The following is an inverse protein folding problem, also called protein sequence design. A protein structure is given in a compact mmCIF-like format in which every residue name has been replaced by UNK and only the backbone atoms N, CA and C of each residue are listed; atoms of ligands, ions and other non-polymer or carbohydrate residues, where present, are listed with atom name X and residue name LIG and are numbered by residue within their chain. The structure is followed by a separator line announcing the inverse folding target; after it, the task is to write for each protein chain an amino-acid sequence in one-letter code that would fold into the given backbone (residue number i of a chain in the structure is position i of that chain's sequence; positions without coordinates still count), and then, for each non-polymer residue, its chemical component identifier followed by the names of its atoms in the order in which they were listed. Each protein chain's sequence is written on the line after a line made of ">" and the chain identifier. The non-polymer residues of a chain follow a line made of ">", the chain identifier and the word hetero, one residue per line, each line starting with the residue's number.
data_IF_903801243734
#
_entry.id   IF_903801243734
#
_cell.length_a   1.000
_cell.length_b   1.000
_cell.length_c   1.000
_cell.angle_alpha   90.00
_cell.angle_beta   90.00
_cell.angle_gamma   90.00
#
_symmetry.space_group_name_H-M   'P 1'
#
loop_
_entity.id
_entity.type
_entity.pdbx_description
1 polymer ?
#
# COMPACT_ATOMS: atom_id res chain seq x y z
N UNK A 1 33.52 4.60 -15.03
CA UNK A 1 32.57 4.00 -13.93
C UNK A 1 31.97 4.66 -13.11
N UNK A 2 30.38 4.81 -13.25
CA UNK A 2 30.08 5.71 -12.17
C UNK A 2 29.85 4.64 -11.02
N UNK A 3 30.03 5.16 -9.81
CA UNK A 3 29.91 4.47 -8.43
C UNK A 3 28.30 4.61 -8.53
N UNK A 4 28.01 3.05 -8.23
CA UNK A 4 26.99 2.57 -8.27
C UNK A 4 25.88 3.47 -6.66
N UNK A 5 24.62 4.83 -7.18
CA UNK A 5 24.72 5.23 -6.60
C UNK A 5 23.72 4.14 -4.70
N UNK A 6 24.59 3.84 -3.61
CA UNK A 6 24.46 3.33 -2.85
C UNK A 6 22.63 3.48 -2.45
N UNK A 7 21.40 3.22 -2.84
CA UNK A 7 20.19 3.89 -2.17
C UNK A 7 20.46 3.65 -0.87
N UNK A 8 20.08 4.58 0.19
CA UNK A 8 20.17 4.83 1.63
C UNK A 8 19.43 3.79 2.41
N UNK A 9 20.26 3.49 3.70
CA UNK A 9 20.10 1.99 3.90
C UNK A 9 18.37 2.34 4.44
N UNK A 10 17.53 1.35 4.35
CA UNK A 10 16.28 1.18 5.07
C UNK A 10 16.31 1.15 6.76
N UNK A 11 15.78 1.80 7.38
CA UNK A 11 15.18 1.60 8.69
C UNK A 11 14.31 0.53 8.85
N UNK A 12 14.53 -0.52 9.27
CA UNK A 12 13.69 -1.77 9.83
C UNK A 12 13.37 -1.85 11.50
N UNK A 13 11.85 -2.20 11.76
CA UNK A 13 11.60 -2.64 12.81
C UNK A 13 11.03 -4.15 12.94
N UNK A 14 11.45 -4.79 13.83
CA UNK A 14 10.27 -5.99 14.20
C UNK A 14 9.45 -6.11 14.92
N UNK A 15 8.09 -5.83 14.71
CA UNK A 15 7.23 -5.78 15.98
C UNK A 15 6.12 -7.01 16.31
N UNK A 16 6.47 -6.81 17.48
CA UNK A 16 5.64 -7.34 18.16
C UNK A 16 4.06 -8.17 18.06
N UNK A 17 3.71 -9.13 16.96
CA UNK A 17 2.11 -9.12 16.51
C UNK A 17 1.07 -8.82 17.70
N UNK A 18 1.30 -9.51 19.59
CA UNK A 18 0.86 -8.95 20.55
C UNK A 18 0.48 -7.89 20.76
N UNK A 19 1.41 -7.08 20.88
CA UNK A 19 1.93 -5.93 21.33
C UNK A 19 3.29 -6.47 22.06
N UNK A 20 3.87 -5.41 22.96
CA UNK A 20 5.16 -5.84 23.68
C UNK A 20 6.21 -4.67 22.72
N UNK A 21 7.24 -5.33 22.57
CA UNK A 21 8.62 -4.97 21.92
C UNK A 21 8.72 -4.07 20.41
N UNK A 22 9.26 -3.19 20.00
CA UNK A 22 9.49 -2.90 18.94
C UNK A 22 11.20 -3.07 18.97
N UNK A 23 11.63 -3.68 17.82
CA UNK A 23 13.31 -3.95 17.73
C UNK A 23 13.97 -3.31 16.72
N UNK A 24 14.29 -2.26 16.29
CA UNK A 24 15.59 -2.03 15.26
C UNK A 24 16.27 -2.92 15.06
N UNK A 25 16.61 -2.94 13.47
CA UNK A 25 16.91 -4.15 13.37
C UNK A 25 18.44 -4.40 11.76
N UNK A 26 19.13 -4.53 11.59
CA UNK A 26 20.04 -4.12 10.76
C UNK A 26 19.81 -4.90 9.63
N UNK A 27 19.52 -3.54 8.55
CA UNK A 27 19.17 -4.02 7.24
C UNK A 27 19.69 -5.03 6.28
N UNK A 28 21.12 -5.35 6.89
CA UNK A 28 21.83 -6.03 5.83
C UNK A 28 21.68 -8.27 6.76
N UNK A 29 20.83 -8.14 7.48
CA UNK A 29 20.50 -9.55 8.08
C UNK A 29 19.12 -9.41 7.82
N UNK A 30 18.99 -11.17 7.48
CA UNK A 30 17.87 -11.93 7.01
C UNK A 30 16.84 -11.28 8.55
N UNK A 31 15.67 -11.34 8.27
CA UNK A 31 14.50 -11.27 9.31
C UNK A 31 13.13 -11.82 9.30
N UNK A 32 13.09 -12.32 8.18
CA UNK A 32 11.59 -13.31 7.69
C UNK A 32 12.46 -14.70 7.60
N UNK A 33 11.62 -15.35 8.59
CA UNK A 33 11.80 -17.24 8.39
C UNK A 33 11.43 -17.86 7.13
N UNK A 34 12.15 -18.85 6.61
CA UNK A 34 12.18 -19.28 5.46
C UNK A 34 11.08 -20.50 5.05
N UNK A 35 10.24 -20.48 6.45
CA UNK A 35 8.58 -21.25 6.45
C UNK A 35 7.88 -20.02 7.33
N UNK A 36 7.83 -18.54 6.88
CA UNK A 36 6.48 -17.41 7.11
C UNK A 36 5.92 -17.83 5.61
N UNK A 37 4.14 -18.09 6.15
CA UNK A 37 3.44 -17.84 4.90
C UNK A 37 3.31 -16.55 4.18
N UNK A 38 3.89 -15.67 4.32
CA UNK A 38 4.30 -14.43 3.60
C UNK A 38 5.04 -14.81 2.39
N UNK A 39 6.17 -15.58 2.62
CA UNK A 39 6.92 -16.51 1.37
C UNK A 39 6.65 -16.97 0.77
N UNK A 40 6.14 -18.42 1.40
CA UNK A 40 5.54 -19.51 1.18
C UNK A 40 4.12 -19.60 0.62
N UNK A 41 3.26 -18.28 1.03
CA UNK A 41 1.55 -18.38 0.67
C UNK A 41 1.13 -17.20 -0.15
N UNK A 42 2.14 -16.09 0.23
CA UNK A 42 1.31 -13.91 0.13
C UNK A 42 0.20 -14.20 1.56
N UNK A 43 0.40 -15.13 2.59
CA UNK A 43 -0.39 -14.92 3.30
C UNK A 43 0.22 -14.07 4.83
N UNK A 44 -0.64 -12.67 4.02
CA UNK A 44 -0.45 -11.45 5.43
C UNK A 44 -1.19 -10.54 4.89
N UNK A 45 -0.69 -9.88 5.09
CA UNK A 45 -1.70 -7.88 5.20
C UNK A 45 -0.32 -6.96 5.18
N UNK A 46 -0.55 -5.88 4.11
CA UNK A 46 0.02 -4.70 4.46
C UNK A 46 0.35 -3.09 4.14
N UNK A 47 0.59 -2.37 4.69
CA UNK A 47 0.27 -0.86 4.52
C UNK A 47 1.27 -0.04 3.81
N UNK A 48 0.97 0.36 3.09
CA UNK A 48 2.18 1.74 2.74
C UNK A 48 1.73 2.77 3.13
N UNK A 49 2.46 4.09 3.87
CA UNK A 49 2.20 5.55 4.57
C UNK A 49 3.05 6.24 3.87
N UNK A 50 2.73 7.21 3.87
CA UNK A 50 3.63 8.34 3.07
C UNK A 50 4.05 8.73 4.10
N UNK A 51 5.24 9.48 4.27
CA UNK A 51 5.97 10.16 5.66
C UNK A 51 6.51 11.05 4.75
N UNK A 52 6.24 12.52 5.34
CA UNK A 52 6.56 13.93 5.11
C UNK A 52 6.47 15.05 6.07
N UNK A 53 7.77 15.77 6.03
CA UNK A 53 8.10 16.33 7.19
C UNK A 53 8.04 15.83 8.33
N UNK A 54 8.87 14.36 8.71
CA UNK A 54 8.92 13.53 9.55
C UNK A 54 7.79 12.97 10.34
N UNK A 55 6.55 12.95 9.84
CA UNK A 55 4.99 12.50 10.18
C UNK A 55 4.90 11.70 9.33
N UNK A 56 4.15 10.42 9.58
CA UNK A 56 3.35 9.37 8.83
C UNK A 56 1.92 10.12 8.47
N UNK A 57 1.38 10.51 7.40
CA UNK A 57 0.28 11.06 6.83
C UNK A 57 -0.96 10.09 6.65
N UNK A 58 -1.97 10.91 7.12
CA UNK A 58 -3.72 9.91 7.06
C UNK A 58 -3.31 8.77 8.00
N UNK A 59 -2.23 8.96 8.99
CA UNK A 59 -1.94 7.35 10.17
C UNK A 59 -3.35 6.70 10.38
N UNK A 60 -4.14 7.94 11.12
CA UNK A 60 -5.56 6.76 11.37
C UNK A 60 -6.11 5.89 10.24
N UNK A 61 -6.65 6.54 9.14
CA UNK A 61 -7.00 5.80 7.79
C UNK A 61 -6.42 4.34 7.43
N UNK A 62 -4.93 4.28 7.87
CA UNK A 62 -4.08 3.27 7.62
C UNK A 62 -4.28 2.43 8.85
N UNK A 63 -3.97 2.58 9.74
CA UNK A 63 -4.49 2.02 10.95
C UNK A 63 -6.01 1.48 11.18
N UNK A 64 -7.06 2.12 10.85
CA UNK A 64 -8.41 1.42 10.18
C UNK A 64 -8.55 0.53 9.22
N UNK A 65 -7.65 0.77 8.20
CA UNK A 65 -7.62 -0.56 7.12
C UNK A 65 -6.90 -1.59 7.04
N UNK A 66 -5.62 -1.15 8.00
CA UNK A 66 -4.82 -2.47 8.76
C UNK A 66 -5.85 -3.70 9.54
N UNK A 67 -5.96 -3.00 10.48
CA UNK A 67 -6.87 -3.52 12.11
C UNK A 67 -8.28 -4.03 10.89
N UNK A 68 -9.03 -3.90 9.94
CA UNK A 68 -9.73 -4.30 8.81
C UNK A 68 -9.32 -5.56 8.48
N UNK A 69 -8.35 -5.11 7.48
CA UNK A 69 -7.86 -5.91 6.42
C UNK A 69 -6.86 -7.42 7.78
N UNK A 70 -6.75 -7.79 8.77
CA UNK A 70 -6.14 -8.33 9.66
C UNK A 70 -7.60 -8.94 10.24
N UNK A 71 -8.44 -8.27 10.43
CA UNK A 71 -9.98 -8.86 10.66
C UNK A 71 -10.09 -10.23 9.45
N UNK A 72 -10.15 -9.54 8.40
CA UNK A 72 -10.71 -10.32 6.84
C UNK A 72 -9.96 -11.43 6.82
N UNK A 73 -8.07 -11.29 7.22
CA UNK A 73 -7.66 -12.20 6.90
C UNK A 73 -7.95 -13.38 8.08
N UNK A 74 -8.09 -13.09 8.69
CA UNK A 74 -8.50 -14.15 10.28
C UNK A 74 -6.66 -14.03 10.99
N UNK A 75 -6.42 -12.57 10.82
CA UNK A 75 -4.91 -12.71 11.65
C UNK A 75 -5.27 -11.82 13.07
N UNK A 76 -4.10 -11.84 14.05
CA UNK A 76 -4.19 -10.87 15.29
C UNK A 76 -4.75 -9.62 14.89
N UNK A 77 -5.60 -9.19 16.12
CA UNK A 77 -5.66 -7.74 15.68
C UNK A 77 -4.69 -6.62 16.07
N UNK A 78 -4.13 -5.71 15.24
CA UNK A 78 -3.04 -5.34 15.42
C UNK A 78 -3.48 -3.85 16.29
N UNK A 79 -2.65 -3.97 17.52
CA UNK A 79 -3.40 -3.16 18.78
C UNK A 79 -2.67 -1.28 17.80
N UNK A 80 -3.75 -0.35 17.71
CA UNK A 80 -3.33 0.86 17.39
C UNK A 80 -2.78 1.57 17.59
N UNK A 81 -2.62 1.76 19.29
CA UNK A 81 -1.19 2.62 19.63
C UNK A 81 -0.46 1.56 19.77
N UNK A 82 -0.27 0.62 19.65
CA UNK A 82 1.19 0.03 19.29
C UNK A 82 2.20 0.10 18.22
N UNK A 83 1.11 -0.01 16.94
CA UNK A 83 1.38 0.45 15.75
C UNK A 83 2.03 1.70 15.57
N UNK A 84 1.21 2.49 16.39
CA UNK A 84 1.16 4.06 15.97
C UNK A 84 3.10 4.67 16.60
N UNK A 85 2.87 3.91 18.08
CA UNK A 85 4.14 4.53 18.71
C UNK A 85 5.24 3.67 17.53
N UNK A 86 5.51 2.34 17.71
CA UNK A 86 6.36 2.28 16.66
C UNK A 86 6.63 2.66 15.22
N UNK A 87 5.29 3.13 14.50
CA UNK A 87 5.60 4.15 13.36
C UNK A 87 5.99 5.21 13.70
N UNK A 88 5.72 6.33 15.04
CA UNK A 88 6.75 7.08 15.05
C UNK A 88 8.13 6.88 15.60
N UNK A 89 8.22 5.96 16.35
CA UNK A 89 9.76 5.98 16.64
C UNK A 89 10.71 5.47 15.31
N UNK A 90 10.24 4.82 14.44
CA UNK A 90 10.96 4.45 12.85
C UNK A 90 10.91 5.23 12.30
N UNK A 91 10.05 6.20 11.87
CA UNK A 91 9.87 7.36 11.38
C UNK A 91 10.80 8.51 12.02
N UNK A 92 11.32 8.43 13.15
CA UNK A 92 12.10 9.58 13.72
C UNK A 92 13.67 8.80 13.96
N UNK A 93 13.52 7.85 13.77
CA UNK A 93 15.10 7.44 13.63
C UNK A 93 15.26 7.22 12.33
N UNK A 94 14.49 7.00 11.04
CA UNK A 94 14.99 7.42 9.88
C UNK A 94 15.23 8.75 9.29
N UNK A 95 14.46 9.81 10.10
CA UNK A 95 14.64 11.61 9.90
C UNK A 95 16.03 11.56 10.55
N UNK A 96 16.53 11.42 11.98
CA UNK A 96 17.86 11.36 12.71
C UNK A 96 18.66 11.13 12.05
N UNK A 97 18.33 9.79 11.07
CA UNK A 97 19.83 9.06 10.45
C UNK A 97 19.90 9.63 8.79
N UNK A 98 19.07 10.94 8.56
CA UNK A 98 19.39 11.47 7.24
C UNK A 98 19.70 12.73 7.50
N UNK A 99 19.82 13.34 8.96
CA UNK A 99 20.06 14.95 8.70
C UNK A 99 19.05 15.66 9.01
N UNK A 100 17.73 15.07 9.29
CA UNK A 100 16.30 15.98 9.24
C UNK A 100 15.68 15.21 8.73
N UNK A 101 14.24 16.25 8.68
CA UNK A 101 12.94 16.34 8.21
C UNK A 101 13.02 16.51 6.40
N UNK A 102 14.28 16.42 6.10
CA UNK A 102 14.37 16.57 4.57
C UNK A 102 13.90 15.46 3.89
N UNK A 103 12.87 15.50 2.87
CA UNK A 103 12.69 14.60 2.11
C UNK A 103 11.26 13.45 1.91
N UNK A 104 10.79 13.22 1.45
CA UNK A 104 9.79 12.16 1.39
C UNK A 104 10.34 10.51 1.82
N UNK A 105 9.17 10.16 2.01
CA UNK A 105 9.71 8.67 2.57
C UNK A 105 8.37 7.58 2.65
N UNK A 106 8.32 6.55 2.38
CA UNK A 106 7.32 5.64 3.14
C UNK A 106 7.56 4.47 3.94
N UNK A 107 6.95 4.25 4.93
CA UNK A 107 6.48 3.25 5.89
C UNK A 107 5.79 2.62 5.82
N UNK A 108 6.45 0.86 5.08
CA UNK A 108 5.33 0.08 4.89
C UNK A 108 5.57 -1.07 6.10
N UNK A 109 3.88 -1.14 6.53
CA UNK A 109 3.90 -2.37 7.62
C UNK A 109 3.41 -3.73 6.90
N UNK A 110 4.20 -4.99 7.84
CA UNK A 110 3.79 -5.79 6.99
C UNK A 110 3.13 -6.69 8.16
N UNK A 111 2.03 -7.62 8.17
CA UNK A 111 1.95 -8.28 9.38
C UNK A 111 1.26 -9.85 8.66
N UNK A 112 1.68 -11.09 8.93
CA UNK A 112 1.88 -12.17 8.72
C UNK A 112 1.54 -13.31 9.17
N UNK A 113 0.58 -14.40 8.96
CA UNK A 113 0.24 -15.22 9.55
C UNK A 113 1.58 -16.16 10.05
N UNK A 114 2.24 -15.53 10.18
CA UNK A 114 3.76 -16.16 10.41
C UNK A 114 4.35 -17.79 10.28
N UNK A 115 5.11 -18.75 10.56
CA UNK A 115 5.82 -19.37 10.37
C UNK A 115 4.92 -20.49 10.35
N UNK A 116 4.97 -21.35 9.48
CA UNK A 116 4.01 -22.75 8.91
C UNK A 116 4.33 -23.91 10.13
N UNK A 117 5.32 -23.91 10.66
CA UNK A 117 5.95 -24.73 11.66
C UNK A 117 4.99 -24.23 13.50
N UNK A 118 4.92 -23.30 13.45
CA UNK A 118 4.60 -22.42 14.84
C UNK A 118 3.54 -22.25 15.02
N UNK A 119 2.97 -21.60 13.60
CA UNK A 119 1.27 -20.76 14.00
C UNK A 119 1.73 -19.47 14.66
N UNK A 120 3.20 -19.01 14.92
CA UNK A 120 3.48 -17.72 15.69
C UNK A 120 3.68 -16.62 14.58
N UNK A 121 2.94 -15.64 14.28
CA UNK A 121 2.32 -14.72 13.71
C UNK A 121 3.89 -13.95 13.37
N UNK A 122 4.09 -12.75 12.35
CA UNK A 122 5.15 -11.89 12.03
C UNK A 122 5.05 -10.73 11.72
N UNK A 123 5.56 -10.08 12.02
CA UNK A 123 5.31 -8.27 11.97
C UNK A 123 6.49 -7.44 12.39
N UNK A 124 6.76 -6.64 10.69
CA UNK A 124 7.88 -5.65 10.63
C UNK A 124 7.21 -4.30 10.20
N UNK A 125 7.74 -3.29 10.10
CA UNK A 125 7.98 -2.44 9.06
C UNK A 125 9.31 -2.05 9.03
N UNK A 126 9.36 -1.30 7.74
CA UNK A 126 10.16 -0.56 6.71
C UNK A 126 10.21 0.92 6.71
N UNK A 127 10.90 1.90 7.12
CA UNK A 127 10.77 2.81 6.44
C UNK A 127 11.93 3.45 5.59
N UNK A 128 11.94 4.07 4.08
CA UNK A 128 12.85 3.89 2.65
C UNK A 128 12.30 4.86 2.21
N UNK A 129 13.09 5.71 1.27
CA UNK A 129 13.12 6.63 0.75
C UNK A 129 11.97 6.38 -0.35
N UNK A 130 11.30 7.64 -1.36
CA UNK A 130 10.44 7.30 -2.04
C UNK A 130 11.16 7.09 -3.57
N UNK A 131 11.30 6.48 -4.14
CA UNK A 131 12.24 5.98 -5.10
C UNK A 131 12.08 7.26 -6.31
N UNK A 132 12.78 7.93 -6.72
CA UNK A 132 13.27 9.27 -7.91
C UNK A 132 12.22 8.91 -9.07
N UNK A 133 12.12 7.85 -9.62
CA UNK A 133 11.24 7.80 -10.34
C UNK A 133 9.75 7.97 -10.26
N UNK A 134 8.99 7.64 -9.08
CA UNK A 134 8.14 8.08 -8.31
C UNK A 134 7.71 9.89 -8.33
N UNK A 135 8.81 10.39 -7.72
CA UNK A 135 8.99 11.87 -7.83
C UNK A 135 8.63 12.70 -9.19
N UNK A 136 9.84 11.87 -10.01
CA UNK A 136 9.55 12.06 -11.56
C UNK A 136 7.99 12.29 -12.07
N UNK A 137 7.31 10.97 -11.87
CA UNK A 137 5.98 10.75 -11.99
C UNK A 137 4.70 11.64 -11.72
N UNK A 138 4.68 11.87 -10.39
CA UNK A 138 4.48 12.38 -9.87
C UNK A 138 4.56 14.21 -10.68
N UNK A 139 5.38 14.81 -11.04
CA UNK A 139 5.41 16.08 -11.78
C UNK A 139 4.96 15.67 -13.48
N UNK A 140 5.57 14.58 -13.92
CA UNK A 140 5.33 14.75 -15.41
C UNK A 140 3.49 13.73 -15.75
N UNK A 141 3.20 13.47 -14.69
CA UNK A 141 2.01 12.45 -14.94
C UNK A 141 2.93 10.65 -15.63
N UNK A 142 1.64 10.16 -15.48
CA UNK A 142 2.18 8.79 -15.92
C UNK A 142 1.10 8.07 -17.55
N UNK A 143 1.52 7.27 -18.30
CA UNK A 143 1.02 6.83 -19.27
C UNK A 143 0.49 5.41 -18.73
N UNK A 144 -0.38 5.05 -19.33
CA UNK A 144 -1.50 3.93 -18.54
C UNK A 144 -2.21 2.92 -19.81
N UNK A 145 -1.93 1.42 -19.08
CA UNK A 145 -2.87 0.69 -20.53
C UNK A 145 -4.30 0.75 -19.74
N UNK A 146 -4.89 0.39 -20.27
CA UNK A 146 -6.51 -0.68 -19.57
C UNK A 146 -6.20 -1.95 -19.78
N UNK A 147 -6.38 -2.36 -18.77
CA UNK A 147 -6.08 -4.57 -18.89
C UNK A 147 -7.23 -5.02 -18.32
N UNK A 148 -8.00 -6.17 -18.42
CA UNK A 148 -8.60 -6.29 -17.48
C UNK A 148 -7.57 -7.47 -16.49
N UNK A 149 -8.74 -7.26 -15.67
CA UNK A 149 -7.76 -8.00 -14.23
C UNK A 149 -7.12 -9.93 -14.49
N UNK A 150 -7.75 -10.03 -15.58
CA UNK A 150 -7.35 -11.78 -15.42
C UNK A 150 -8.30 -12.20 -14.61
N UNK A 151 -8.54 -12.06 -13.85
CA UNK A 151 -10.03 -13.12 -13.12
C UNK A 151 -11.11 -12.35 -13.04
N UNK A 152 -12.30 -13.06 -13.19
CA UNK A 152 -14.00 -12.42 -12.89
C UNK A 152 -14.01 -12.49 -11.39
N UNK A 153 -14.45 -11.58 -10.77
CA UNK A 153 -14.29 -11.08 -9.07
C UNK A 153 -15.76 -11.63 -8.53
N UNK A 154 -16.09 -12.76 -8.60
CA UNK A 154 -17.43 -12.90 -7.57
C UNK A 154 -17.22 -12.49 -6.09
N UNK A 155 -18.34 -12.22 -5.68
CA UNK A 155 -18.29 -12.09 -4.36
C UNK A 155 -18.81 -13.70 -3.82
N UNK A 156 -17.38 -13.85 -3.26
CA UNK A 156 -17.73 -15.46 -2.63
C UNK A 156 -17.29 -15.11 -0.95
N UNK A 157 -17.70 -16.12 -0.17
CA UNK A 157 -16.98 -15.75 1.36
C UNK A 157 -15.87 -15.67 1.98
N UNK A 158 -15.22 -16.45 1.31
CA UNK A 158 -13.46 -17.17 1.43
C UNK A 158 -12.79 -15.70 0.44
N UNK A 159 -13.27 -15.57 -0.52
CA UNK A 159 -12.51 -14.25 -1.02
C UNK A 159 -12.19 -12.99 0.03
N UNK A 160 -11.11 -12.87 0.48
CA UNK A 160 -10.92 -11.30 0.96
C UNK A 160 -11.02 -9.99 0.49
N UNK A 161 -11.85 -10.16 -0.08
CA UNK A 161 -12.29 -8.24 -0.56
C UNK A 161 -12.34 -7.12 0.30
N UNK A 162 -11.45 -6.31 -0.12
CA UNK A 162 -11.15 -5.15 0.46
C UNK A 162 -10.10 -5.37 1.51
N UNK A 163 -9.14 -6.08 1.94
CA UNK A 163 -7.66 -6.72 2.23
C UNK A 163 -6.62 -6.02 1.30
N UNK A 164 -5.85 -5.09 2.20
CA UNK A 164 -4.69 -5.09 1.49
C UNK A 164 -3.42 -5.88 1.77
N UNK A 165 -3.91 -7.27 1.14
CA UNK A 165 -2.68 -8.16 1.28
C UNK A 165 -1.71 -8.39 0.29
N UNK A 166 -0.91 -9.49 0.74
CA UNK A 166 0.19 -9.80 0.10
C UNK A 166 0.52 -10.19 -0.87
N UNK A 167 -0.61 -10.83 -2.06
CA UNK A 167 -0.55 -11.41 -2.99
C UNK A 167 -0.55 -10.79 -4.01
N UNK A 168 0.71 -9.98 -4.65
CA UNK A 168 1.29 -8.83 -5.09
C UNK A 168 1.89 -9.46 -6.87
N UNK A 169 1.84 -11.52 -7.02
CA UNK A 169 2.45 -11.89 -7.82
C UNK A 169 1.90 -11.52 -9.37
N UNK A 170 0.47 -11.53 -9.60
CA UNK A 170 0.20 -11.39 -10.32
C UNK A 170 -0.10 -9.89 -10.76
N UNK A 171 -0.41 -8.99 -10.01
CA UNK A 171 -0.04 -7.04 -10.05
C UNK A 171 1.62 -6.73 -10.56
N UNK A 172 2.77 -7.38 -9.95
CA UNK A 172 3.64 -7.22 -10.29
C UNK A 172 4.38 -7.64 -11.81
N UNK A 173 3.55 -8.86 -12.05
CA UNK A 173 3.40 -9.14 -13.74
C UNK A 173 2.87 -8.00 -14.30
N UNK A 174 1.77 -7.78 -14.00
CA UNK A 174 1.17 -6.82 -14.86
C UNK A 174 1.90 -5.52 -15.36
N UNK A 175 2.73 -5.09 -14.45
CA UNK A 175 3.33 -3.51 -14.34
C UNK A 175 4.33 -4.33 -15.08
N UNK A 176 4.91 -5.61 -15.31
CA UNK A 176 6.44 -5.56 -16.14
C UNK A 176 5.82 -5.89 -17.48
N UNK A 177 4.75 -6.16 -17.75
CA UNK A 177 4.45 -6.65 -18.75
C UNK A 177 3.99 -5.05 -19.68
N UNK A 178 3.35 -4.10 -18.83
CA UNK A 178 3.08 -2.57 -18.75
C UNK A 178 4.30 -2.07 -19.23
N UNK A 179 5.42 -1.82 -18.67
CA UNK A 179 6.98 -1.39 -18.90
C UNK A 179 7.41 -2.20 -19.78
N UNK A 180 7.54 -3.03 -20.21
CA UNK A 180 7.41 -4.03 -21.48
C UNK A 180 7.38 -2.82 -22.82
N UNK A 181 5.71 -3.01 -22.98
CA UNK A 181 5.12 -2.35 -23.68
C UNK A 181 5.44 -0.57 -23.61
N UNK A 182 6.23 -0.20 -23.07
CA UNK A 182 6.43 1.55 -22.73
C UNK A 182 5.43 2.20 -22.06
N UNK A 183 4.59 1.73 -21.21
CA UNK A 183 3.20 2.62 -20.15
C UNK A 183 4.28 2.21 -18.77
N UNK A 184 3.90 3.12 -18.23
CA UNK A 184 4.28 3.35 -16.89
C UNK A 184 3.33 2.72 -15.56
N UNK A 185 2.07 2.42 -15.93
CA UNK A 185 1.13 1.81 -15.12
C UNK A 185 0.35 0.59 -16.03
N UNK A 186 -0.63 0.26 -15.16
CA UNK A 186 -1.68 -0.29 -15.53
C UNK A 186 -3.58 0.29 -14.81
N UNK A 187 -4.20 0.40 -15.31
CA UNK A 187 -5.38 0.60 -14.71
C UNK A 187 -6.41 -0.91 -14.77
N UNK A 188 -7.00 -1.68 -14.10
CA UNK A 188 -7.67 -2.89 -14.43
C UNK A 188 -8.77 -2.39 -14.82
N UNK A 189 -9.41 -3.24 -15.37
CA UNK A 189 -11.50 -3.26 -16.27
C UNK A 189 -11.72 -4.33 -15.47
N UNK A 190 -12.78 -4.34 -15.29
CA UNK A 190 -14.02 -5.76 -15.10
C UNK A 190 -13.80 -6.15 -16.95
N UNK A 191 -13.91 -7.22 -17.20
CA UNK A 191 -13.69 -7.91 -18.39
C UNK A 191 -15.02 -7.92 -18.97
N UNK A 192 -16.04 -8.49 -18.43
CA UNK A 192 -17.54 -8.33 -18.84
C UNK A 192 -17.77 -6.85 -18.85
N UNK A 193 -18.09 -5.70 -18.09
CA UNK A 193 -18.95 -4.68 -18.01
C UNK A 193 -18.19 -3.49 -18.62
N UNK A 194 -16.58 -3.38 -18.49
CA UNK A 194 -15.60 -2.48 -19.42
C UNK A 194 -15.68 -1.75 -17.61
N UNK A 195 -15.98 -2.14 -16.55
CA UNK A 195 -16.02 -0.97 -15.29
C UNK A 195 -14.76 -0.93 -15.42
N UNK A 196 -14.29 0.24 -14.40
CA UNK A 196 -12.85 0.87 -14.32
C UNK A 196 -12.61 0.16 -13.00
N UNK A 197 -11.58 -0.37 -12.73
CA UNK A 197 -11.37 -1.15 -10.77
C UNK A 197 -10.21 -0.25 -10.11
N UNK A 198 -9.24 -0.21 -10.09
CA UNK A 198 -8.17 0.07 -9.70
C UNK A 198 -6.60 0.51 -10.84
N UNK A 199 -6.09 1.03 -10.31
CA UNK A 199 -4.55 0.70 -10.57
C UNK A 199 -3.90 -0.51 -10.03
N UNK A 200 -2.61 -0.84 -10.83
CA UNK A 200 -1.80 -1.65 -10.06
C UNK A 200 -1.65 -1.80 -8.36
N UNK A 201 -1.61 -0.55 -7.83
CA UNK A 201 -0.86 0.01 -6.66
C UNK A 201 -1.78 1.28 -6.59
N UNK A 202 -2.62 1.51 -7.10
CA UNK A 202 -3.28 3.15 -7.30
C UNK A 202 -4.89 2.90 -7.47
N UNK A 203 -5.61 3.78 -6.46
CA UNK A 203 -6.96 4.53 -6.74
C UNK A 203 -6.97 5.37 -8.14
N UNK A 204 -7.90 4.99 -8.66
CA UNK A 204 -8.70 6.15 -9.58
C UNK A 204 -9.53 6.85 -9.23
N UNK A 205 -8.76 8.37 -9.97
CA UNK A 205 -9.58 9.24 -9.38
C UNK A 205 -9.70 10.26 -10.89
N UNK A 206 -11.08 10.61 -10.99
CA UNK A 206 -11.46 11.44 -12.13
C UNK A 206 -11.73 12.41 -11.81
N UNK A 207 -11.04 13.75 -12.06
CA UNK A 207 -11.76 15.02 -12.35
C UNK A 207 -13.06 15.30 -13.48
N UNK A 208 -13.83 15.94 -13.22
CA UNK A 208 -15.16 16.33 -14.05
C UNK A 208 -15.54 17.98 -13.60
N UNK A 209 -15.70 18.48 -14.96
CA UNK A 209 -16.30 19.94 -15.14
C UNK A 209 -17.37 19.78 -14.23
N UNK A 210 -17.19 21.31 -13.42
CA UNK A 210 -17.79 22.07 -12.43
C UNK A 210 -17.70 21.25 -10.50
N UNK A 211 -16.52 21.29 -10.57
CA UNK A 211 -15.89 20.92 -9.28
C UNK A 211 -16.14 19.37 -8.75
N UNK A 212 -16.11 18.42 -9.77
CA UNK A 212 -16.63 16.89 -9.22
C UNK A 212 -15.17 16.04 -9.38
N UNK A 213 -15.60 15.07 -8.40
CA UNK A 213 -14.19 13.86 -8.15
C UNK A 213 -15.47 12.88 -8.10
N UNK A 214 -14.71 12.02 -9.33
CA UNK A 214 -15.47 10.18 -9.09
C UNK A 214 -14.69 9.74 -8.80
N UNK A 215 -14.39 8.53 -8.24
CA UNK A 215 -13.99 7.30 -8.27
C UNK A 215 -14.55 5.62 -8.32
N UNK A 216 -14.20 4.46 -8.62
CA UNK A 216 -14.52 3.59 -8.94
C UNK A 216 -15.42 3.65 -7.20
N UNK A 217 -16.41 2.58 -7.26
CA UNK A 217 -17.08 2.18 -5.87
C UNK A 217 -16.28 0.75 -5.11
N UNK A 218 -16.19 1.06 -4.21
CA UNK A 218 -15.32 0.63 -3.86
C UNK A 218 -16.35 -1.34 -3.31
N UNK A 219 -15.24 -2.22 -4.02
CA UNK A 219 -16.43 -3.56 -3.42
C UNK A 219 -15.29 -4.51 -4.35
N UNK A 220 -15.70 -5.79 -5.42
CA UNK A 220 -15.02 -6.62 -5.92
C UNK A 220 -14.18 -5.67 -6.82
N UNK A 221 -12.93 -6.05 -6.65
CA UNK A 221 -11.01 -5.58 -7.30
C UNK A 221 -10.98 -4.05 -7.13
N UNK A 222 -12.07 -3.46 -5.98
CA UNK A 222 -11.33 -2.21 -5.38
C UNK A 222 -11.20 -1.99 -4.11
N UNK A 223 -10.09 -1.76 -3.93
CA UNK A 223 -9.25 -1.24 -2.40
C UNK A 223 -10.47 -0.23 -2.38
N UNK A 224 -10.51 0.12 -0.96
CA UNK A 224 -10.99 1.38 -0.15
C UNK A 224 -9.75 2.31 -0.03
N UNK A 225 -9.39 3.03 -1.04
CA UNK A 225 -7.96 3.94 -0.63
C UNK A 225 -8.20 5.11 0.32
N UNK A 226 -6.71 4.86 1.25
CA UNK A 226 -6.65 6.05 2.55
C UNK A 226 -6.50 7.30 1.64
N UNK A 227 -5.42 7.06 0.64
CA UNK A 227 -5.33 8.62 -0.37
C UNK A 227 -6.99 9.40 -1.12
N UNK A 228 -7.17 8.66 -1.15
CA UNK A 228 -8.36 8.86 -1.87
C UNK A 228 -9.84 9.35 -1.20
N UNK A 229 -9.61 8.60 0.04
CA UNK A 229 -10.33 8.83 1.16
C UNK A 229 -10.46 10.83 1.37
N UNK A 230 -8.74 10.57 1.91
CA UNK A 230 -8.44 12.21 2.59
C UNK A 230 -8.66 12.96 0.76
N UNK A 231 -8.50 12.76 0.03
CA UNK A 231 -8.31 13.60 -1.15
C UNK A 231 -10.11 14.25 -1.27
N UNK A 232 -11.10 13.26 -1.14
CA UNK A 232 -12.30 13.85 -1.32
C UNK A 232 -12.85 14.44 0.51
N UNK A 233 -12.46 14.09 1.29
CA UNK A 233 -12.58 14.77 2.70
C UNK A 233 -12.05 16.23 2.08
N UNK A 234 -11.26 16.37 1.17
CA UNK A 234 -10.45 17.89 1.04
C UNK A 234 -10.73 18.67 -0.02
N UNK A 235 -11.32 17.77 -0.91
CA UNK A 235 -12.15 18.26 -1.99
C UNK A 235 -13.88 18.96 -1.72
N UNK A 236 -14.01 17.98 -0.43
CA UNK A 236 -15.58 18.43 -0.19
C UNK A 236 -15.40 19.83 0.76
N UNK A 237 -14.23 19.63 1.40
CA UNK A 237 -14.28 21.41 2.22
C UNK A 237 -14.21 21.68 1.37
N UNK A 238 -13.34 22.26 0.23
CA UNK A 238 -13.48 23.03 -1.02
C UNK A 238 -14.45 23.53 -1.58
N UNK A 239 -15.98 22.67 -1.48
CA UNK A 239 -16.98 22.88 -2.32
C UNK A 239 -17.24 22.18 -3.47
N UNK A 240 -16.48 20.88 -3.53
CA UNK A 240 -16.01 19.92 -4.45
C UNK A 240 -17.54 18.64 -4.35
N UNK A 241 -17.97 18.26 -5.33
CA UNK A 241 -19.06 16.97 -5.21
C UNK A 241 -18.05 15.68 -5.76
N UNK A 242 -17.91 15.39 -4.19
CA UNK A 242 -17.47 13.63 -4.41
C UNK A 242 -17.96 12.61 -4.32
N UNK A 243 -17.88 11.94 -5.35
CA UNK A 243 -18.87 10.37 -5.60
C UNK A 243 -18.30 9.25 -5.67
N UNK A 244 -18.18 8.47 -4.89
CA UNK A 244 -17.77 6.78 -5.32
C UNK A 244 -19.14 6.19 -6.34
N UNK A 245 -18.56 6.16 -7.85
CA UNK A 245 -19.59 5.34 -8.36
C UNK A 245 -19.12 5.01 -9.56
N UNK A 246 -19.30 3.97 -10.50
CA UNK A 246 -18.68 3.00 -11.56
C UNK A 246 -18.45 4.30 -12.62
N UNK A 247 -16.97 3.80 -12.65
CA UNK A 247 -16.66 4.49 -14.10
C UNK A 247 -16.37 3.42 -14.99
N UNK A 248 -17.01 3.64 -16.52
CA UNK A 248 -16.37 2.78 -17.52
C UNK A 248 -15.56 3.54 -18.62
N UNK A 249 -14.94 2.45 -19.05
CA UNK A 249 -13.43 2.88 -20.74
C UNK A 249 -14.85 3.53 -21.28
N UNK A 250 -14.86 4.89 -22.24
CA UNK A 250 -15.32 5.14 -23.06
C UNK A 250 -14.94 4.59 -24.64
#
# INVERSE_FOLDING_TARGET
>A
METPHLQPEPVIYLVEPFGGSVRRQNPNMPHVFWDDAALTRGDGIMETVLVRGGEAKNLDKHLDRFARSAQLMGLPEPGRDHWARATAEAVADYCRERGGEQGEAKCTWTLTRGRETTGVPSAWMTVRPIPQQVLEQRERGVSVVTTPRGLTLHDVPWMQQGAKTLNYAATMAALRWANGEGYDDVIYIDPETERVLEGATSSVLMVKKGSRLRTPAPGPGVLAGTTQAAVFELAEREGWKCKAKDIYVG
#
